data_IF_022619112439
#
_entry.id   IF_022619112439
#
_cell.length_a   1.000
_cell.length_b   1.000
_cell.length_c   1.000
_cell.angle_alpha   90.00
_cell.angle_beta   90.00
_cell.angle_gamma   90.00
#
_symmetry.space_group_name_H-M   'P 1'
#
loop_
_entity.id
_entity.type
_entity.pdbx_description
1 polymer ?
#
# COMPACT_ATOMS: atom_id res chain seq x y z
N UNK A 1 27.39 -11.58 40.73
CA UNK A 1 27.78 -11.07 39.28
C UNK A 1 27.69 -12.04 38.75
N UNK A 2 28.36 -13.01 38.47
CA UNK A 2 28.68 -13.74 37.03
C UNK A 2 26.85 -15.02 36.36
N UNK A 3 26.42 -14.90 37.14
CA UNK A 3 25.35 -15.98 37.06
C UNK A 3 24.09 -14.78 36.38
N UNK A 4 24.31 -13.75 36.99
CA UNK A 4 23.23 -12.72 36.13
C UNK A 4 23.37 -12.43 34.88
N UNK A 5 24.79 -12.27 34.21
CA UNK A 5 25.40 -12.28 33.23
C UNK A 5 25.52 -13.37 31.75
N UNK A 6 25.14 -14.65 32.37
CA UNK A 6 25.01 -15.29 31.79
C UNK A 6 23.21 -15.79 31.54
N UNK A 7 23.01 -15.64 32.31
CA UNK A 7 21.74 -15.39 31.84
C UNK A 7 20.95 -14.15 31.51
N UNK A 8 21.81 -13.40 31.16
CA UNK A 8 21.32 -12.33 30.04
C UNK A 8 22.09 -12.62 28.62
N UNK A 9 23.38 -13.67 28.53
CA UNK A 9 23.33 -14.01 27.61
C UNK A 9 22.68 -14.66 26.70
N UNK A 10 22.30 -16.11 28.02
CA UNK A 10 21.54 -17.25 27.33
C UNK A 10 19.96 -16.93 26.93
N UNK A 11 19.53 -15.81 27.61
CA UNK A 11 17.82 -14.69 27.26
C UNK A 11 18.32 -14.18 25.54
N UNK A 12 19.53 -13.39 25.40
CA UNK A 12 20.18 -12.95 24.18
C UNK A 12 20.40 -13.69 22.90
N UNK A 13 20.79 -14.64 22.82
CA UNK A 13 20.60 -16.03 21.92
C UNK A 13 19.86 -16.88 21.63
N UNK A 14 19.02 -17.53 22.80
CA UNK A 14 18.01 -17.38 22.65
C UNK A 14 16.71 -16.59 21.94
N UNK A 15 16.63 -15.29 21.85
CA UNK A 15 15.51 -14.55 21.07
C UNK A 15 16.30 -14.36 19.69
N UNK A 16 17.31 -14.56 19.43
CA UNK A 16 18.00 -14.29 18.38
C UNK A 16 18.02 -15.39 17.44
N UNK A 17 17.74 -16.53 18.04
CA UNK A 17 17.42 -18.57 17.39
C UNK A 17 16.04 -18.27 16.66
N UNK A 18 14.70 -17.72 17.61
CA UNK A 18 13.67 -17.46 17.82
C UNK A 18 13.48 -16.66 16.69
N UNK A 19 13.82 -15.66 16.62
CA UNK A 19 13.30 -14.33 15.59
C UNK A 19 13.75 -15.18 14.19
N UNK A 20 15.00 -15.49 14.14
CA UNK A 20 15.46 -16.08 12.84
C UNK A 20 14.70 -17.66 12.34
N UNK A 21 14.29 -18.52 13.40
CA UNK A 21 13.49 -19.18 13.23
C UNK A 21 11.91 -18.90 12.57
N UNK A 22 11.15 -17.64 12.92
CA UNK A 22 10.54 -17.28 12.55
C UNK A 22 10.19 -16.32 11.07
N UNK A 23 11.16 -15.67 10.91
CA UNK A 23 11.34 -15.28 9.93
C UNK A 23 11.42 -16.10 8.52
N UNK A 24 12.04 -17.38 8.88
CA UNK A 24 12.35 -18.34 7.59
C UNK A 24 11.33 -19.30 7.58
N UNK A 25 10.57 -19.38 8.57
CA UNK A 25 8.68 -19.82 8.64
C UNK A 25 7.92 -18.79 7.93
N UNK A 26 8.23 -17.77 8.09
CA UNK A 26 7.78 -16.43 7.08
C UNK A 26 7.67 -16.18 5.66
N UNK A 27 9.09 -16.54 5.34
CA UNK A 27 9.58 -16.64 4.31
C UNK A 27 8.98 -17.36 3.50
N UNK A 28 8.77 -18.92 4.12
CA UNK A 28 8.41 -20.24 3.69
C UNK A 28 7.10 -19.96 3.24
N UNK A 29 6.19 -19.44 3.93
CA UNK A 29 4.99 -19.12 3.61
C UNK A 29 4.62 -18.27 2.73
N UNK A 30 5.48 -16.85 2.89
CA UNK A 30 5.01 -15.71 1.81
C UNK A 30 5.63 -16.82 0.75
N UNK A 31 6.39 -17.71 0.31
CA UNK A 31 6.43 -18.26 -1.01
C UNK A 31 5.88 -19.13 -1.55
N UNK A 32 4.97 -19.56 -0.35
CA UNK A 32 3.77 -20.12 -0.89
C UNK A 32 2.41 -19.74 -1.19
N UNK A 33 2.30 -18.52 -0.74
CA UNK A 33 1.04 -17.53 -1.08
C UNK A 33 1.16 -17.27 -2.12
N UNK A 34 2.88 -16.42 -2.67
CA UNK A 34 3.04 -15.93 -3.79
C UNK A 34 3.29 -16.96 -4.73
N UNK A 35 3.27 -18.51 -5.16
CA UNK A 35 3.30 -19.24 -5.46
C UNK A 35 1.65 -19.62 -5.90
N UNK A 36 1.03 -20.14 -4.91
CA UNK A 36 -0.45 -19.93 -4.91
C UNK A 36 -1.21 -18.60 -5.88
N UNK A 37 -0.92 -17.66 -5.36
CA UNK A 37 -0.93 -16.30 -6.11
C UNK A 37 -0.99 -16.31 -7.79
N UNK A 38 0.38 -16.67 -8.30
CA UNK A 38 0.68 -16.80 -9.37
C UNK A 38 0.10 -17.95 -10.21
N UNK A 39 -0.20 -19.01 -9.28
CA UNK A 39 -0.67 -19.94 -9.93
C UNK A 39 -2.50 -19.36 -10.61
N UNK A 40 -2.95 -19.49 -9.48
CA UNK A 40 -4.36 -18.88 -9.77
C UNK A 40 -4.39 -17.41 -10.67
N UNK A 41 -3.74 -16.68 -10.97
CA UNK A 41 -3.59 -15.56 -11.70
C UNK A 41 -3.54 -15.72 -12.90
N UNK A 42 -2.42 -17.29 -12.95
CA UNK A 42 -1.93 -17.95 -14.23
C UNK A 42 -3.65 -18.75 -15.17
N UNK A 43 -4.32 -19.39 -14.12
CA UNK A 43 -4.91 -19.86 -14.61
C UNK A 43 -6.40 -18.98 -15.21
N UNK A 44 -6.63 -18.08 -14.65
CA UNK A 44 -7.61 -17.43 -14.81
C UNK A 44 -7.14 -16.46 -16.03
N UNK A 45 -6.37 -15.79 -16.16
CA UNK A 45 -5.33 -15.45 -17.34
C UNK A 45 -5.63 -16.47 -18.53
N UNK A 46 -5.35 -17.84 -18.39
CA UNK A 46 -5.98 -18.94 -19.07
C UNK A 46 -7.47 -19.36 -19.62
N UNK A 47 -8.14 -19.13 -18.44
CA UNK A 47 -9.88 -19.56 -18.73
C UNK A 47 -10.42 -18.18 -18.84
N UNK A 48 -9.85 -17.00 -19.08
CA UNK A 48 -10.26 -15.64 -19.33
C UNK A 48 -11.19 -15.65 -20.72
N UNK A 49 -11.91 -14.72 -20.87
CA UNK A 49 -12.96 -14.80 -22.56
C UNK A 49 -12.22 -14.29 -23.40
N UNK A 50 -10.98 -13.60 -23.13
CA UNK A 50 -10.15 -12.46 -24.11
C UNK A 50 -8.87 -13.38 -24.56
N UNK A 51 -8.26 -13.68 -25.28
CA UNK A 51 -7.11 -13.60 -26.06
C UNK A 51 -6.24 -12.94 -25.85
N UNK A 52 -4.95 -12.51 -26.21
CA UNK A 52 -4.21 -11.88 -26.64
C UNK A 52 -4.35 -11.70 -28.13
N UNK A 53 -4.57 -12.69 -29.11
CA UNK A 53 -4.96 -12.99 -30.21
C UNK A 53 -6.29 -12.26 -30.13
N UNK A 54 -7.38 -11.47 -29.36
CA UNK A 54 -8.55 -10.87 -29.70
C UNK A 54 -8.82 -9.73 -30.43
N UNK A 55 -7.78 -8.73 -29.50
CA UNK A 55 -7.30 -7.52 -30.11
C UNK A 55 -6.60 -7.55 -31.14
N UNK A 56 -6.00 -8.31 -31.55
CA UNK A 56 -5.11 -8.15 -33.02
C UNK A 56 -5.88 -8.24 -33.92
N UNK A 57 -6.76 -9.69 -33.53
CA UNK A 57 -7.76 -9.94 -34.31
C UNK A 57 -8.94 -8.59 -35.21
N UNK A 58 -9.60 -7.95 -33.99
CA UNK A 58 -10.30 -7.47 -34.24
C UNK A 58 -9.96 -5.74 -35.25
N UNK A 59 -8.14 -5.55 -34.68
CA UNK A 59 -7.72 -4.52 -35.72
C UNK A 59 -7.87 -5.18 -37.34
N UNK A 60 -7.23 -6.65 -36.99
CA UNK A 60 -7.16 -7.09 -38.47
C UNK A 60 -8.26 -7.40 -39.55
N UNK A 61 -9.36 -7.68 -38.70
CA UNK A 61 -10.75 -7.94 -39.38
C UNK A 61 -11.23 -5.98 -39.96
N UNK A 62 -10.99 -5.11 -39.42
CA UNK A 62 -10.93 -3.87 -39.67
C UNK A 62 -9.96 -3.81 -41.01
N UNK A 63 -8.94 -4.31 -41.16
CA UNK A 63 -8.21 -3.90 -42.07
C UNK A 63 -8.28 -5.31 -43.22
N UNK A 64 -9.01 -5.88 -43.48
CA UNK A 64 -9.33 -6.89 -44.35
C UNK A 64 -8.08 -7.98 -44.57
N UNK A 65 -7.63 -7.94 -43.58
CA UNK A 65 -6.39 -9.24 -43.46
C UNK A 65 -6.77 -10.59 -43.14
N UNK A 66 -6.06 -11.71 -43.22
CA UNK A 66 -6.52 -12.83 -43.03
C UNK A 66 -5.70 -13.31 -41.63
N UNK A 67 -6.90 -13.05 -40.93
CA UNK A 67 -6.28 -13.57 -39.66
C UNK A 67 -5.98 -14.81 -39.12
N UNK A 68 -5.59 -16.10 -39.77
CA UNK A 68 -5.37 -16.98 -39.30
C UNK A 68 -3.64 -17.25 -39.29
N UNK A 69 -2.93 -16.42 -39.89
CA UNK A 69 -1.93 -16.28 -40.03
C UNK A 69 -1.29 -15.53 -39.13
N UNK A 70 -1.92 -14.31 -38.69
CA UNK A 70 -1.49 -14.33 -37.24
C UNK A 70 -1.51 -14.30 -35.92
N UNK A 71 -2.87 -15.46 -35.81
CA UNK A 71 -3.07 -15.46 -34.91
C UNK A 71 -2.05 -17.05 -34.77
N UNK A 72 -2.13 -18.03 -35.84
CA UNK A 72 -0.34 -18.90 -35.77
C UNK A 72 0.45 -18.24 -34.74
N UNK A 73 1.11 -16.99 -35.57
CA UNK A 73 2.45 -16.21 -35.24
C UNK A 73 2.23 -15.41 -33.70
N UNK A 74 1.40 -14.91 -33.56
CA UNK A 74 0.80 -14.64 -31.64
C UNK A 74 1.06 -15.86 -30.62
N UNK A 75 0.20 -16.71 -31.16
CA UNK A 75 0.20 -17.60 -30.87
C UNK A 75 2.02 -18.89 -30.50
N UNK A 76 2.35 -18.68 -31.48
CA UNK A 76 4.03 -19.33 -30.98
C UNK A 76 4.52 -18.38 -30.24
N UNK A 77 4.35 -16.84 -30.26
CA UNK A 77 5.19 -15.83 -29.47
C UNK A 77 5.41 -15.89 -28.48
N UNK A 78 4.07 -16.31 -27.90
CA UNK A 78 2.99 -16.52 -26.30
C UNK A 78 3.38 -17.61 -26.00
N UNK A 79 3.53 -18.82 -27.09
CA UNK A 79 3.87 -19.92 -26.65
C UNK A 79 2.66 -20.70 -26.41
N UNK A 80 1.13 -20.22 -26.86
CA UNK A 80 0.07 -20.61 -26.67
C UNK A 80 -0.12 -22.14 -27.28
N UNK A 81 0.34 -21.89 -28.13
CA UNK A 81 0.23 -23.67 -28.68
C UNK A 81 0.44 -24.78 -28.10
N UNK A 82 1.66 -24.81 -26.99
CA UNK A 82 1.99 -25.55 -26.17
C UNK A 82 1.13 -26.06 -25.32
N UNK A 83 1.37 -27.54 -24.20
CA UNK A 83 0.54 -27.96 -23.41
C UNK A 83 0.82 -26.66 -21.64
N UNK A 84 -0.70 -26.92 -21.51
CA UNK A 84 -0.58 -26.04 -20.58
C UNK A 84 0.43 -25.86 -19.40
N UNK A 85 0.64 -27.51 -18.62
CA UNK A 85 1.92 -27.91 -18.28
C UNK A 85 3.04 -26.98 -18.43
N UNK A 86 3.32 -26.76 -19.07
CA UNK A 86 4.54 -26.22 -20.21
C UNK A 86 4.59 -25.05 -20.22
N UNK A 87 3.47 -24.31 -20.48
CA UNK A 87 3.43 -23.20 -20.39
C UNK A 87 3.61 -22.63 -19.30
N UNK A 88 2.66 -23.13 -17.94
CA UNK A 88 3.03 -23.05 -16.89
C UNK A 88 4.37 -22.80 -16.36
N UNK A 89 4.99 -23.89 -16.42
CA UNK A 89 6.39 -24.05 -16.41
C UNK A 89 7.83 -23.21 -16.99
N UNK A 90 7.18 -22.63 -18.05
CA UNK A 90 8.06 -21.41 -18.99
C UNK A 90 7.74 -20.12 -18.02
N UNK A 91 6.36 -19.94 -17.84
CA UNK A 91 5.71 -18.77 -17.08
C UNK A 91 6.44 -18.51 -16.07
N UNK A 92 6.57 -19.48 -15.32
CA UNK A 92 7.22 -19.13 -13.75
C UNK A 92 8.81 -19.20 -13.70
N UNK A 93 9.40 -20.02 -14.92
CA UNK A 93 10.47 -19.64 -14.93
C UNK A 93 11.13 -18.15 -15.74
N UNK A 94 10.38 -17.55 -16.32
CA UNK A 94 11.09 -16.51 -17.11
C UNK A 94 10.36 -15.46 -15.81
N UNK A 95 9.46 -15.40 -14.83
CA UNK A 95 9.34 -14.79 -14.06
C UNK A 95 10.05 -14.77 -12.91
N UNK A 96 11.26 -15.84 -12.66
CA UNK A 96 12.25 -15.98 -11.83
C UNK A 96 13.60 -15.36 -12.31
N UNK A 97 13.56 -15.36 -13.73
CA UNK A 97 14.62 -14.71 -14.76
C UNK A 97 14.33 -13.68 -14.47
N UNK A 98 13.61 -12.35 -14.33
CA UNK A 98 13.14 -11.07 -14.27
C UNK A 98 12.20 -10.68 -15.22
N UNK A 99 12.35 -12.17 -16.63
CA UNK A 99 11.19 -11.46 -17.79
C UNK A 99 9.64 -11.64 -17.54
N UNK A 100 9.47 -10.61 -17.59
CA UNK A 100 7.83 -10.60 -16.91
C UNK A 100 7.20 -10.30 -17.70
N UNK A 101 7.62 -10.18 -19.32
CA UNK A 101 6.96 -10.26 -20.61
C UNK A 101 6.40 -8.78 -21.26
N UNK A 102 5.79 -8.54 -22.43
CA UNK A 102 5.54 -7.18 -22.93
C UNK A 102 4.05 -6.89 -22.66
N UNK A 103 3.80 -5.79 -22.37
CA UNK A 103 2.27 -4.88 -22.16
C UNK A 103 2.23 -5.10 -23.61
N UNK A 104 0.46 -5.22 -23.90
CA UNK A 104 -0.40 -5.86 -25.31
C UNK A 104 -0.72 -4.46 -25.27
N UNK A 105 -0.92 -3.26 -24.37
CA UNK A 105 -1.53 -2.24 -24.92
C UNK A 105 -0.60 -1.31 -25.11
N UNK A 106 0.52 -0.90 -24.65
CA UNK A 106 1.63 -0.04 -24.45
C UNK A 106 2.87 -0.55 -25.39
N UNK A 107 2.91 -1.84 -25.56
CA UNK A 107 4.10 -2.94 -26.43
C UNK A 107 5.24 -2.67 -25.93
N UNK A 108 5.26 -2.10 -24.70
CA UNK A 108 7.17 -1.82 -24.07
C UNK A 108 6.97 -3.14 -22.46
N UNK A 109 8.04 -3.49 -22.48
CA UNK A 109 8.28 -4.37 -21.38
C UNK A 109 8.07 -4.16 -19.93
N UNK A 110 6.64 -4.73 -19.26
CA UNK A 110 6.11 -4.83 -18.38
C UNK A 110 6.99 -4.37 -16.97
N UNK A 111 8.36 -4.53 -16.92
CA UNK A 111 8.90 -4.06 -16.03
C UNK A 111 9.34 -2.82 -15.97
N UNK A 112 9.64 -2.22 -17.09
CA UNK A 112 10.10 -0.69 -17.79
C UNK A 112 8.82 0.34 -17.19
N UNK A 113 7.34 -0.44 -17.83
CA UNK A 113 6.29 0.14 -17.40
C UNK A 113 5.89 0.44 -16.02
N UNK A 114 6.07 -0.60 -15.23
CA UNK A 114 6.39 -0.14 -13.58
C UNK A 114 7.13 0.40 -13.12
N UNK A 115 8.56 -0.13 -13.31
CA UNK A 115 9.48 1.47 -13.09
C UNK A 115 9.18 2.58 -13.52
N UNK A 116 8.38 2.71 -14.47
CA UNK A 116 8.23 4.74 -14.69
C UNK A 116 6.81 5.09 -14.16
N UNK A 117 6.05 4.42 -13.48
CA UNK A 117 5.18 4.34 -12.96
C UNK A 117 4.67 4.40 -11.17
N UNK A 118 5.80 3.23 -10.61
CA UNK A 118 5.86 3.26 -9.48
C UNK A 118 5.82 4.86 -8.27
N UNK A 119 7.02 5.18 -8.93
CA UNK A 119 7.34 6.21 -7.93
C UNK A 119 6.22 7.80 -7.77
N UNK A 120 5.58 8.09 -8.60
CA UNK A 120 4.28 8.65 -8.23
C UNK A 120 3.38 7.90 -7.40
N UNK A 121 2.82 6.80 -7.42
CA UNK A 121 2.25 6.27 -6.46
C UNK A 121 3.04 6.45 -5.17
N UNK A 122 3.78 6.08 -5.50
CA UNK A 122 4.64 6.14 -3.83
C UNK A 122 4.84 7.43 -3.05
N UNK A 123 5.07 8.16 -4.05
CA UNK A 123 5.07 9.55 -3.67
C UNK A 123 3.97 10.18 -3.13
N UNK A 124 2.65 10.23 -3.91
CA UNK A 124 1.42 10.62 -3.48
C UNK A 124 0.69 10.18 -2.41
N UNK A 125 0.85 8.50 -1.97
CA UNK A 125 0.85 7.71 -0.77
C UNK A 125 1.48 7.57 0.46
N UNK A 126 2.74 8.10 -0.12
CA UNK A 126 4.12 8.27 1.35
C UNK A 126 3.55 10.15 1.79
N UNK A 127 3.25 11.24 0.89
CA UNK A 127 3.02 12.43 1.64
C UNK A 127 1.50 12.13 2.18
N UNK A 128 0.22 11.73 1.66
CA UNK A 128 -0.80 11.51 2.02
C UNK A 128 -0.95 10.82 3.30
N UNK A 129 0.04 9.65 3.63
CA UNK A 129 0.59 8.71 4.98
C UNK A 129 0.81 9.57 5.73
N UNK A 130 1.96 10.42 5.26
CA UNK A 130 2.46 11.34 6.35
C UNK A 130 1.86 12.24 6.78
N UNK A 131 1.06 12.87 5.85
CA UNK A 131 -0.05 14.01 6.39
C UNK A 131 -1.22 13.15 7.47
N UNK A 132 -1.84 12.32 6.66
CA UNK A 132 -2.83 11.76 7.81
C UNK A 132 -2.17 11.35 9.46
N UNK A 133 -0.96 10.51 9.37
CA UNK A 133 -0.72 10.24 10.74
C UNK A 133 0.01 11.53 11.46
N UNK A 134 0.71 12.51 11.04
CA UNK A 134 0.68 13.53 11.87
C UNK A 134 -0.51 13.83 12.59
N UNK A 135 -1.50 14.77 11.64
CA UNK A 135 -2.57 14.90 11.67
C UNK A 135 -3.02 14.26 12.87
N UNK A 136 -3.84 13.09 12.47
CA UNK A 136 -4.76 12.10 12.65
C UNK A 136 -3.88 11.85 14.46
N UNK A 137 -2.98 11.50 14.30
CA UNK A 137 -2.38 11.25 15.52
C UNK A 137 -2.51 11.90 16.45
N UNK A 138 -2.08 13.47 15.96
CA UNK A 138 -1.66 14.82 17.09
C UNK A 138 -3.92 14.67 17.88
N UNK A 139 -4.44 15.07 16.71
CA UNK A 139 -5.87 14.66 16.96
C UNK A 139 -6.44 14.43 17.54
N UNK A 140 -5.76 12.65 17.47
CA UNK A 140 -6.80 11.43 18.33
C UNK A 140 -5.74 11.19 19.48
N UNK A 141 -4.64 11.97 19.84
CA UNK A 141 -4.35 12.18 21.40
C UNK A 141 -5.00 13.65 22.56
N UNK A 142 -5.06 14.26 21.60
CA UNK A 142 -6.02 15.29 21.68
C UNK A 142 -7.08 15.26 22.81
N UNK A 143 -8.12 14.77 21.52
CA UNK A 143 -9.84 14.00 21.66
C UNK A 143 -9.46 12.56 22.67
N UNK A 144 -8.41 11.99 22.96
CA UNK A 144 -8.67 11.05 23.81
C UNK A 144 -7.88 11.61 25.55
N UNK A 145 -7.35 12.67 25.30
CA UNK A 145 -6.87 13.22 26.79
C UNK A 145 -7.77 14.07 27.19
N UNK A 146 -8.95 14.48 26.14
CA UNK A 146 -9.91 15.54 26.41
C UNK A 146 -11.10 15.02 26.31
N UNK A 147 -11.62 13.92 26.56
CA UNK A 147 -12.22 12.86 26.52
C UNK A 147 -13.73 13.30 27.21
N UNK A 148 -14.69 13.61 25.87
CA UNK A 148 -16.22 14.00 26.34
C UNK A 148 -16.24 15.56 26.25
N UNK A 149 -15.49 16.34 25.15
CA UNK A 149 -15.59 17.50 25.59
C UNK A 149 -16.18 18.01 24.05
N UNK A 150 -16.61 19.04 23.65
CA UNK A 150 -16.87 19.77 22.57
C UNK A 150 -16.25 19.31 21.53
N UNK A 151 -14.40 19.86 22.12
CA UNK A 151 -13.91 19.47 20.91
C UNK A 151 -13.50 18.06 20.22
N UNK A 152 -13.59 16.62 21.18
CA UNK A 152 -13.85 15.40 21.19
C UNK A 152 -14.72 14.89 20.34
N UNK A 153 -16.05 15.33 20.66
CA UNK A 153 -17.44 15.18 19.68
C UNK A 153 -16.74 15.95 18.64
N UNK A 154 -16.66 17.30 18.57
CA UNK A 154 -16.33 17.30 16.85
C UNK A 154 -15.20 17.18 16.06
N UNK A 155 -14.39 16.08 16.78
CA UNK A 155 -12.74 15.37 15.89
C UNK A 155 -13.76 14.11 15.59
N UNK A 156 -14.56 13.55 16.36
CA UNK A 156 -15.02 12.64 15.93
C UNK A 156 -16.02 12.57 14.91
N UNK A 157 -17.10 13.43 15.07
CA UNK A 157 -17.72 13.93 14.15
C UNK A 157 -17.28 13.55 12.87
N UNK A 158 -16.32 15.07 12.63
CA UNK A 158 -15.58 15.37 11.16
C UNK A 158 -14.70 13.67 10.74
N UNK A 159 -14.49 12.72 11.76
CA UNK A 159 -13.80 11.72 11.46
C UNK A 159 -14.39 10.87 10.53
N UNK A 160 -15.97 11.05 10.97
CA UNK A 160 -17.11 9.94 10.46
C UNK A 160 -17.15 10.66 8.89
N UNK A 161 -17.60 12.19 9.00
CA UNK A 161 -17.63 12.43 7.55
C UNK A 161 -16.46 12.45 6.47
N UNK A 162 -15.11 12.43 7.21
CA UNK A 162 -13.99 11.89 6.18
C UNK A 162 -14.26 10.53 6.08
N UNK A 163 -14.62 9.77 6.44
CA UNK A 163 -14.86 8.28 6.36
C UNK A 163 -16.16 7.94 5.50
N UNK A 164 -17.01 8.96 5.34
CA UNK A 164 -18.20 8.50 4.59
C UNK A 164 -18.15 9.23 3.45
N UNK A 165 -17.45 10.53 2.94
CA UNK A 165 -17.48 10.81 1.42
C UNK A 165 -16.42 10.22 0.39
N UNK A 166 -16.80 9.93 -0.43
CA UNK A 166 -16.24 8.87 -1.43
C UNK A 166 -15.08 9.73 -1.90
N UNK A 167 -13.85 9.46 -2.11
CA UNK A 167 -12.68 10.22 -1.80
C UNK A 167 -12.29 10.91 -3.51
N UNK A 168 -12.96 9.97 -4.30
CA UNK A 168 -13.18 10.34 -5.87
C UNK A 168 -14.11 11.87 -6.24
N UNK A 169 -15.13 12.00 -5.02
CA UNK A 169 -15.95 12.87 -5.27
C UNK A 169 -15.51 13.99 -4.24
N UNK A 170 -14.81 13.89 -3.56
CA UNK A 170 -14.11 14.67 -2.29
C UNK A 170 -13.04 15.68 -3.61
N UNK A 171 -12.14 14.86 -4.16
CA UNK A 171 -11.37 15.29 -4.91
C UNK A 171 -11.98 15.88 -6.02
N UNK A 172 -12.77 15.70 -6.68
CA UNK A 172 -13.60 16.55 -7.62
C UNK A 172 -14.48 18.07 -7.19
N UNK A 173 -14.70 17.92 -6.10
CA UNK A 173 -15.20 19.33 -5.03
C UNK A 173 -13.39 19.96 -4.43
N UNK A 174 -12.63 19.56 -4.73
CA UNK A 174 -11.38 20.21 -3.87
C UNK A 174 -10.86 21.11 -5.31
N UNK A 175 -10.98 20.11 -6.82
CA UNK A 175 -10.88 20.52 -8.11
C UNK A 175 -11.44 22.02 -8.09
N UNK A 176 -12.90 21.95 -7.63
CA UNK A 176 -13.78 22.56 -8.16
C UNK A 176 -13.49 23.71 -7.45
N UNK A 177 -13.61 23.92 -6.36
CA UNK A 177 -13.02 24.93 -5.38
C UNK A 177 -12.10 25.31 -5.20
N UNK A 178 -10.94 25.00 -5.08
CA UNK A 178 -9.69 25.71 -5.12
C UNK A 178 -8.60 25.87 -6.62
N UNK A 179 -9.09 25.02 -7.63
CA UNK A 179 -8.31 25.10 -8.64
C UNK A 179 -9.47 26.10 -9.68
N UNK A 180 -10.65 25.33 -10.25
CA UNK A 180 -11.41 26.30 -11.04
C UNK A 180 -11.79 28.00 -10.67
N UNK A 181 -12.22 27.75 -9.11
CA UNK A 181 -13.07 29.22 -8.18
C UNK A 181 -12.17 29.99 -8.34
N UNK A 182 -10.87 29.44 -7.46
CA UNK A 182 -10.16 30.28 -6.74
C UNK A 182 -8.56 30.50 -7.57
N UNK A 183 -8.19 29.62 -8.53
CA UNK A 183 -7.04 29.69 -9.17
C UNK A 183 -6.17 29.04 -8.16
N UNK A 184 -6.09 28.66 -7.21
CA UNK A 184 -5.22 28.40 -6.07
C UNK A 184 -3.60 27.29 -6.34
N UNK A 185 -4.88 25.83 -7.23
CA UNK A 185 -4.01 24.94 -7.37
C UNK A 185 -3.95 24.66 -8.87
N UNK A 186 -2.89 23.96 -9.58
CA UNK A 186 -2.71 23.45 -10.97
C UNK A 186 -3.54 22.05 -10.59
N UNK A 187 -3.90 21.46 -11.58
CA UNK A 187 -4.71 20.17 -11.76
C UNK A 187 -3.79 18.85 -12.47
N UNK A 188 -2.52 19.39 -12.64
CA UNK A 188 -1.74 18.06 -13.19
C UNK A 188 -0.50 18.36 -12.61
N UNK A 189 -0.01 17.09 -12.84
CA UNK A 189 0.90 16.83 -12.31
C UNK A 189 2.24 16.66 -13.52
N UNK A 190 3.06 17.51 -13.37
CA UNK A 190 4.47 17.77 -14.30
C UNK A 190 5.23 16.42 -14.13
N UNK A 191 5.27 16.09 -15.52
CA UNK A 191 6.33 14.89 -15.23
C UNK A 191 7.63 15.22 -15.68
N UNK A 192 7.83 15.99 -16.28
CA UNK A 192 9.08 16.76 -17.32
C UNK A 192 9.76 17.21 -15.98
N UNK A 193 9.48 17.66 -14.77
CA UNK A 193 9.84 18.58 -13.65
C UNK A 193 10.26 17.14 -12.45
N UNK A 194 11.45 16.96 -11.50
CA UNK A 194 11.69 16.80 -10.50
C UNK A 194 10.38 16.43 -9.81
N UNK A 195 10.85 14.87 -9.06
CA UNK A 195 9.44 14.48 -8.23
C UNK A 195 9.05 15.94 -7.47
N UNK A 196 10.26 16.23 -6.04
CA UNK A 196 10.18 16.77 -5.54
C UNK A 196 10.36 18.53 -5.76
N UNK A 197 9.85 18.52 -6.98
CA UNK A 197 9.84 20.04 -7.41
C UNK A 197 8.66 21.14 -6.63
N UNK A 198 8.90 22.35 -6.45
CA UNK A 198 7.94 23.15 -6.02
C UNK A 198 6.56 23.62 -6.43
N UNK A 199 6.50 22.79 -7.73
CA UNK A 199 5.90 23.05 -8.52
C UNK A 199 4.62 21.63 -8.62
N UNK A 200 5.30 20.56 -8.55
CA UNK A 200 5.01 19.25 -8.45
C UNK A 200 4.12 18.74 -7.01
N UNK A 201 4.96 19.44 -5.81
CA UNK A 201 4.26 19.41 -4.52
C UNK A 201 3.24 20.45 -4.36
N UNK A 202 3.14 21.52 -5.23
CA UNK A 202 1.88 22.18 -4.78
C UNK A 202 1.06 21.94 -5.83
N UNK A 203 0.83 21.29 -6.79
CA UNK A 203 0.06 20.35 -7.26
C UNK A 203 -0.26 18.95 -6.85
N UNK A 204 0.25 18.46 -5.89
CA UNK A 204 -0.18 17.36 -4.69
C UNK A 204 -1.16 18.00 -3.65
N UNK A 205 -0.91 18.67 -3.24
CA UNK A 205 -1.62 19.86 -2.10
C UNK A 205 -2.73 18.73 -2.26
N UNK A 206 -3.43 19.03 -3.20
CA UNK A 206 -4.82 18.63 -3.17
C UNK A 206 -5.63 17.25 -3.15
N UNK A 207 -4.83 16.43 -4.02
CA UNK A 207 -4.74 14.90 -3.93
C UNK A 207 -4.41 14.07 -2.79
N UNK A 208 -3.20 15.09 -1.76
CA UNK A 208 -2.78 14.29 -0.55
C UNK A 208 -4.05 14.85 0.35
N UNK A 209 -4.48 16.16 0.18
CA UNK A 209 -5.41 16.00 1.30
C UNK A 209 -6.98 14.86 0.70
N UNK A 210 -7.38 14.69 -0.69
CA UNK A 210 -8.43 14.17 -1.13
C UNK A 210 -8.33 12.31 -0.05
N UNK A 211 -6.18 12.09 -0.83
CA UNK A 211 -6.01 10.59 -0.03
C UNK A 211 -6.07 10.55 1.35
N UNK A 212 -5.95 11.26 2.27
CA UNK A 212 -5.42 11.56 3.05
C UNK A 212 -6.43 11.57 3.93
N UNK A 213 -7.38 12.20 3.40
CA UNK A 213 -8.77 12.77 4.70
C UNK A 213 -9.03 11.30 5.13
N UNK A 214 -9.13 10.39 4.05
CA UNK A 214 -9.82 8.86 4.73
C UNK A 214 -8.96 8.34 5.53
N UNK A 215 -7.84 8.39 5.35
CA UNK A 215 -6.60 7.27 6.46
C UNK A 215 -6.35 8.37 7.38
N UNK A 216 -6.66 9.60 7.85
CA UNK A 216 -6.52 10.62 8.94
C UNK A 216 -7.75 10.31 9.56
N UNK A 217 -8.97 9.83 9.35
CA UNK A 217 -10.10 9.64 10.24
C UNK A 217 -10.09 8.26 10.84
N UNK A 218 -9.22 7.44 9.95
CA UNK A 218 -8.61 5.94 10.12
C UNK A 218 -7.75 6.46 12.08
N UNK A 219 -6.83 7.09 11.14
CA UNK A 219 -5.60 7.10 12.45
C UNK A 219 -5.74 8.14 13.62
N UNK A 220 -7.22 9.12 13.65
CA UNK A 220 -7.89 9.37 14.75
C UNK A 220 -8.92 8.69 15.67
N UNK A 221 -9.13 8.03 15.05
CA UNK A 221 -10.05 7.06 15.88
C UNK A 221 -8.89 5.73 16.53
N UNK A 222 -8.52 5.48 15.63
CA UNK A 222 -7.25 4.18 15.86
C UNK A 222 -6.35 4.93 17.31
N UNK A 223 -5.82 6.20 16.93
CA UNK A 223 -5.19 6.86 18.47
C UNK A 223 -6.00 7.18 19.50
N UNK A 224 -7.00 7.69 19.40
CA UNK A 224 -7.94 7.55 20.26
C UNK A 224 -8.47 6.49 21.20
N UNK A 225 -8.73 5.42 20.57
CA UNK A 225 -8.98 4.44 21.13
C UNK A 225 -7.76 3.91 21.98
N UNK A 226 -6.74 3.48 21.37
CA UNK A 226 -5.52 2.62 21.93
C UNK A 226 -4.78 3.86 23.13
N UNK A 227 -4.89 5.04 22.64
CA UNK A 227 -4.68 6.13 23.76
C UNK A 227 -6.00 5.89 25.19
N UNK A 228 -7.05 6.06 24.95
CA UNK A 228 -8.50 5.80 26.15
C UNK A 228 -7.64 4.19 26.86
N UNK A 229 -7.06 3.00 26.11
CA UNK A 229 -7.18 1.85 26.70
C UNK A 229 -6.17 1.59 27.42
N UNK A 230 -4.76 3.14 27.22
CA UNK A 230 -3.51 2.82 28.24
C UNK A 230 -3.76 3.92 29.13
N UNK A 231 -4.47 4.87 29.28
CA UNK A 231 -4.58 5.93 29.96
C UNK A 231 -5.08 5.42 31.44
N UNK A 232 -5.82 4.58 31.55
CA UNK A 232 -6.57 3.86 32.85
C UNK A 232 -5.66 2.59 33.43
N UNK A 233 -4.34 2.33 32.82
CA UNK A 233 -3.46 1.28 33.43
C UNK A 233 -3.21 1.44 34.45
N UNK A 234 -2.23 0.55 35.03
CA UNK A 234 -1.85 0.92 36.42
C UNK A 234 -0.30 1.31 36.26
N UNK A 235 0.22 1.56 35.21
CA UNK A 235 1.78 2.29 35.38
C UNK A 235 1.27 3.83 34.51
N UNK A 236 0.17 4.12 34.64
CA UNK A 236 0.55 5.33 34.16
C UNK A 236 -0.34 6.05 35.81
N UNK A 237 -1.00 5.38 36.43
CA UNK A 237 -1.34 5.99 38.08
C UNK A 237 -0.48 5.62 38.77
N UNK A 238 0.66 4.92 38.90
CA UNK A 238 2.02 5.18 39.39
C UNK A 238 2.69 6.30 38.44
N UNK A 239 3.13 6.23 37.14
CA UNK A 239 3.84 7.18 36.88
C UNK A 239 3.11 9.17 37.42
N UNK A 240 1.44 8.93 37.59
CA UNK A 240 1.49 10.23 38.33
C UNK A 240 1.63 10.47 39.29
N UNK A 241 1.45 9.14 40.17
CA UNK A 241 1.45 9.29 41.81
C UNK A 241 3.55 9.81 41.72
N UNK A 242 4.44 9.01 41.09
CA UNK A 242 5.44 9.77 41.12
C UNK A 242 5.98 11.20 40.63
N UNK A 243 4.80 12.02 40.46
CA UNK A 243 5.00 13.55 40.31
C UNK A 243 5.20 13.56 39.07
N UNK A 244 5.15 12.77 38.16
CA UNK A 244 5.51 13.06 36.82
C UNK A 244 4.55 14.11 35.83
N UNK A 245 5.14 15.40 35.16
CA UNK A 245 4.51 16.18 34.88
C UNK A 245 3.34 15.87 33.56
N UNK A 246 1.82 15.49 33.20
CA UNK A 246 1.08 15.30 32.55
C UNK A 246 2.08 15.08 30.78
N UNK A 247 2.90 16.06 30.42
CA UNK A 247 2.72 16.37 29.12
C UNK A 247 4.08 14.51 28.84
N UNK A 248 4.64 14.30 29.99
CA UNK A 248 5.71 13.38 29.80
C UNK A 248 4.98 11.99 30.16
N UNK A 249 3.86 11.93 31.01
CA UNK A 249 2.90 10.98 31.07
C UNK A 249 2.57 10.41 30.50
N UNK A 250 1.81 11.76 29.49
CA UNK A 250 0.85 11.09 27.94
C UNK A 250 2.05 10.76 27.32
N UNK A 251 3.15 11.41 26.69
CA UNK A 251 3.70 11.20 25.77
C UNK A 251 4.84 9.87 25.98
N UNK A 252 5.03 9.70 26.89
CA UNK A 252 6.19 8.50 26.59
C UNK A 252 5.76 7.11 27.89
N UNK A 253 4.53 7.54 28.60
CA UNK A 253 4.27 6.20 29.18
C UNK A 253 2.76 5.92 28.44
N UNK A 254 1.68 6.65 28.20
CA UNK A 254 0.77 6.37 27.55
C UNK A 254 0.95 5.94 26.20
N UNK A 255 1.45 7.17 25.13
CA UNK A 255 1.06 7.38 23.86
C UNK A 255 2.50 5.50 23.40
N UNK A 256 3.66 5.88 23.69
CA UNK A 256 4.64 4.65 23.69
C UNK A 256 3.98 3.18 23.79
N UNK A 257 2.90 3.11 24.46
CA UNK A 257 2.15 1.78 24.20
C UNK A 257 1.26 1.80 23.32
N UNK A 258 0.26 2.83 22.77
CA UNK A 258 -0.41 3.24 22.27
C UNK A 258 -0.45 3.15 20.37
N UNK A 259 1.74 2.94 20.62
CA UNK A 259 2.27 3.22 18.66
C UNK A 259 1.92 1.41 18.31
N UNK A 260 1.44 0.56 18.74
CA UNK A 260 1.48 -0.91 18.26
C UNK A 260 0.36 -0.86 17.20
N UNK A 261 -1.17 -0.59 17.64
CA UNK A 261 -1.70 -0.28 16.81
C UNK A 261 -1.42 0.22 15.40
N UNK A 262 -1.11 1.30 15.76
CA UNK A 262 -0.37 2.39 14.53
C UNK A 262 0.31 2.15 13.86
N UNK A 263 1.30 1.54 13.86
CA UNK A 263 2.40 0.68 13.32
C UNK A 263 1.74 -0.04 12.31
N UNK A 264 0.57 -0.79 12.37
CA UNK A 264 0.16 -1.30 11.49
C UNK A 264 -0.51 -1.13 10.65
N UNK A 265 -1.21 0.25 10.85
CA UNK A 265 -2.21 0.86 9.61
C UNK A 265 -1.19 1.79 9.00
N UNK A 266 0.00 1.90 9.67
CA UNK A 266 1.05 3.19 8.68
C UNK A 266 1.80 2.02 7.57
N UNK A 267 1.97 0.75 8.28
CA UNK A 267 2.44 -0.35 7.27
C UNK A 267 1.74 -0.77 6.25
N UNK A 268 0.10 -0.96 7.11
CA UNK A 268 -0.87 -1.29 5.80
C UNK A 268 -0.83 -0.09 4.43
N UNK A 269 -1.04 1.09 5.19
CA UNK A 269 -0.93 2.05 4.02
C UNK A 269 0.03 2.14 2.92
N UNK A 270 1.21 1.60 3.96
CA UNK A 270 2.73 2.36 3.03
C UNK A 270 2.53 0.22 1.91
N UNK A 271 1.79 -0.32 1.91
CA UNK A 271 1.85 -1.67 1.32
C UNK A 271 0.97 -1.83 0.44
N UNK A 272 0.23 -0.51 0.51
CA UNK A 272 -1.47 -0.43 -0.29
C UNK A 272 -0.72 0.58 -1.76
N UNK A 273 0.76 1.26 -2.20
CA UNK A 273 0.96 1.38 -3.08
C UNK A 273 0.96 0.84 -4.18
N UNK A 274 1.09 -0.53 -4.17
CA UNK A 274 1.49 -1.35 -5.52
C UNK A 274 0.19 -1.90 -6.07
N UNK A 275 -1.04 -2.18 -5.05
CA UNK A 275 -2.26 -2.70 -5.13
C UNK A 275 -3.39 -1.02 -6.11
N UNK A 276 -2.71 -0.35 -6.02
CA UNK A 276 -3.90 1.01 -6.95
C UNK A 276 -4.56 1.21 -5.83
N UNK A 277 -4.15 1.45 -4.27
CA UNK A 277 -5.06 2.07 -3.34
C UNK A 277 -4.93 3.39 -3.77
N UNK A 278 -4.51 4.21 -4.23
CA UNK A 278 -4.39 5.67 -4.65
C UNK A 278 -5.54 6.14 -5.85
N UNK A 279 -5.54 4.85 -6.76
CA UNK A 279 -6.27 4.87 -8.39
C UNK A 279 -7.21 6.13 -8.24
N UNK A 280 -8.54 5.94 -7.77
CA UNK A 280 -9.03 6.95 -8.15
C UNK A 280 -8.60 8.39 -7.97
N UNK A 281 -7.78 8.48 -7.18
CA UNK A 281 -7.04 9.68 -6.58
C UNK A 281 -5.93 9.85 -7.89
N UNK A 282 -5.44 9.15 -8.26
CA UNK A 282 -4.63 9.24 -9.53
C UNK A 282 -5.46 9.31 -10.57
N UNK A 283 -6.35 8.92 -10.90
CA UNK A 283 -7.09 9.33 -12.37
C UNK A 283 -7.82 10.64 -12.18
N UNK A 284 -8.66 11.23 -10.84
CA UNK A 284 -9.20 12.27 -11.14
C UNK A 284 -8.20 13.56 -11.21
N UNK A 285 -6.83 13.52 -10.38
CA UNK A 285 -5.89 14.62 -9.97
C UNK A 285 -5.17 14.55 -11.28
N UNK A 286 -4.69 13.57 -12.34
CA UNK A 286 -4.63 13.24 -13.73
C UNK A 286 -2.62 12.47 -13.37
N UNK A 287 -2.00 12.17 -12.24
CA UNK A 287 -0.96 11.50 -11.95
C UNK A 287 -1.02 9.99 -12.31
N UNK A 288 0.10 9.80 -13.48
CA UNK A 288 0.82 8.60 -13.84
C UNK A 288 1.01 7.84 -13.03
N UNK A 289 0.09 7.33 -11.87
CA UNK A 289 0.80 6.43 -11.29
C UNK A 289 0.78 4.87 -11.25
N UNK A 290 0.97 3.86 -10.79
CA UNK A 290 0.71 2.26 -10.90
C UNK A 290 -0.94 2.08 -10.89
N UNK A 291 -1.56 3.23 -9.98
CA UNK A 291 -3.01 2.69 -9.66
C UNK A 291 -3.89 2.85 -11.44
N UNK A 292 -3.59 3.70 -12.08
CA UNK A 292 -3.97 4.10 -13.35
C UNK A 292 -3.42 3.69 -14.47
N UNK A 293 -2.00 2.76 -13.92
CA UNK A 293 -1.89 1.31 -15.30
C UNK A 293 -2.18 0.29 -14.94
N UNK A 294 -2.84 -0.16 -13.56
CA UNK A 294 -3.25 -1.63 -13.06
C UNK A 294 -4.89 -0.94 -13.93
N UNK A 295 -5.72 0.14 -13.55
CA UNK A 295 -7.11 0.45 -14.00
C UNK A 295 -7.12 0.32 -15.53
N UNK A 296 -6.37 0.94 -16.35
CA UNK A 296 -6.16 0.54 -18.04
C UNK A 296 -6.03 -0.46 -17.90
N UNK A 297 -4.63 -1.26 -17.70
CA UNK A 297 -4.47 -3.00 -17.92
C UNK A 297 -5.59 -4.09 -18.18
N UNK A 298 -6.37 -3.25 -16.75
CA UNK A 298 -7.85 -4.39 -16.63
C UNK A 298 -8.71 -4.02 -17.44
N UNK A 299 -9.21 -3.00 -18.06
CA UNK A 299 -9.84 -2.83 -18.88
C UNK A 299 -9.31 -2.73 -20.50
N UNK A 300 -7.82 -2.98 -20.51
CA UNK A 300 -7.36 -3.40 -21.55
C UNK A 300 -7.29 -5.12 -22.05
N UNK A 301 -7.28 -5.80 -21.12
CA UNK A 301 -7.47 -7.07 -20.67
C UNK A 301 -5.73 -7.09 -20.88
N UNK A 302 -4.78 -6.36 -20.71
CA UNK A 302 -3.41 -6.42 -20.50
C UNK A 302 -2.81 -7.90 -19.47
N UNK A 303 -2.82 -8.61 -19.74
CA UNK A 303 -2.63 -9.93 -18.45
C UNK A 303 -1.30 -9.70 -18.15
N UNK A 304 -0.39 -9.63 -18.64
CA UNK A 304 0.87 -9.09 -18.17
C UNK A 304 1.23 -8.36 -17.62
N UNK A 305 0.33 -7.22 -17.34
CA UNK A 305 0.85 -5.83 -16.95
C UNK A 305 -0.01 -6.47 -15.16
N UNK A 306 -1.35 -6.78 -15.65
CA UNK A 306 -1.90 -7.47 -14.28
C UNK A 306 -1.46 -8.17 -13.55
N UNK A 307 -0.97 -9.57 -14.25
CA UNK A 307 -0.30 -10.31 -13.07
C UNK A 307 0.97 -10.02 -12.57
N UNK A 308 1.78 -9.12 -13.25
CA UNK A 308 3.21 -8.30 -13.18
C UNK A 308 2.83 -7.45 -11.28
N UNK A 309 1.67 -6.77 -11.55
CA UNK A 309 1.15 -5.97 -10.44
C UNK A 309 0.93 -6.13 -9.47
N UNK A 310 -0.32 -7.63 -9.96
CA UNK A 310 -0.61 -7.92 -8.86
C UNK A 310 0.42 -9.25 -7.95
N UNK A 311 1.58 -9.62 -8.46
CA UNK A 311 2.58 -10.47 -7.85
C UNK A 311 3.38 -9.42 -7.11
N UNK A 312 3.88 -8.23 -7.90
CA UNK A 312 4.53 -7.03 -6.82
C UNK A 312 3.63 -6.90 -5.73
N UNK A 313 2.61 -6.01 -5.88
CA UNK A 313 1.80 -5.91 -4.90
C UNK A 313 1.76 -7.51 -3.83
N UNK A 314 1.60 -8.82 -3.91
CA UNK A 314 1.61 -9.32 -3.20
C UNK A 314 2.77 -9.70 -2.29
N UNK A 315 3.86 -9.13 -3.06
CA UNK A 315 5.60 -9.16 -2.46
C UNK A 315 5.82 -8.58 -1.49
N UNK A 316 5.00 -7.11 -1.99
CA UNK A 316 5.39 -6.10 -1.22
C UNK A 316 4.38 -6.05 0.37
N UNK A 317 3.19 -6.71 0.21
CA UNK A 317 2.57 -6.57 1.58
C UNK A 317 2.89 -7.92 2.24
N UNK A 318 3.40 -8.78 1.62
CA UNK A 318 4.26 -9.82 2.48
C UNK A 318 5.80 -9.36 3.02
N UNK A 319 6.67 -8.29 2.37
CA UNK A 319 7.21 -7.99 2.97
C UNK A 319 7.03 -6.70 4.08
N UNK A 320 5.82 -6.41 3.80
CA UNK A 320 5.22 -5.25 5.01
C UNK A 320 4.49 -5.74 6.37
N UNK A 321 4.08 -6.87 5.80
CA UNK A 321 3.71 -7.75 7.11
C UNK A 321 4.66 -8.48 7.67
N UNK A 322 5.93 -8.71 6.91
CA UNK A 322 7.48 -8.92 7.76
C UNK A 322 8.01 -8.18 8.45
N UNK A 323 7.80 -6.99 7.92
CA UNK A 323 8.19 -5.68 8.84
C UNK A 323 7.67 -5.41 9.99
N UNK A 324 6.16 -5.50 9.86
CA UNK A 324 5.21 -5.17 10.73
C UNK A 324 5.88 -6.08 12.01
N UNK A 325 5.81 -7.38 11.99
CA UNK A 325 5.87 -8.09 13.03
C UNK A 325 7.67 -8.26 13.82
N UNK A 326 8.18 -7.56 12.96
CA UNK A 326 9.67 -7.57 13.77
C UNK A 326 9.66 -5.81 14.37
N UNK A 327 8.67 -5.04 13.39
CA UNK A 327 8.46 -3.98 14.97
C UNK A 327 8.12 -3.91 15.90
N UNK A 328 6.98 -4.87 15.91
CA UNK A 328 6.22 -5.20 17.02
C UNK A 328 6.86 -5.38 18.38
N UNK A 329 8.25 -6.78 17.79
CA UNK A 329 9.02 -7.76 18.23
C UNK A 329 9.39 -6.66 19.30
N UNK A 330 10.28 -5.40 18.49
CA UNK A 330 11.15 -4.81 19.06
C UNK A 330 10.53 -3.48 19.95
N UNK A 331 8.96 -3.14 19.89
CA UNK A 331 8.46 -2.19 20.90
C UNK A 331 7.74 -2.71 21.49
N UNK A 332 7.33 -3.81 21.47
CA UNK A 332 6.52 -4.83 22.87
C UNK A 332 7.66 -6.25 22.86
N UNK A 333 8.86 -6.27 23.50
CA UNK A 333 9.91 -7.47 23.61
C UNK A 333 8.52 -8.78 24.34
N UNK A 334 7.71 -8.07 24.72
CA UNK A 334 7.09 -9.92 25.58
C UNK A 334 6.14 -10.50 24.61
N UNK A 335 5.79 -10.14 23.31
CA UNK A 335 4.95 -10.36 22.11
C UNK A 335 6.22 -11.46 21.84
N UNK A 336 5.28 -13.01 21.70
CA UNK A 336 6.24 -14.15 21.78
C UNK A 336 5.16 -14.55 20.12
N UNK A 337 5.74 -14.92 18.94
CA UNK A 337 4.62 -15.44 17.75
C UNK A 337 5.12 -17.52 18.09
N UNK A 338 4.18 -18.03 18.61
CA UNK A 338 4.13 -19.63 18.68
C UNK A 338 4.33 -20.38 17.55
#
# INVERSE_FOLDING_TARGET
MRQSSQKRWAKATMRKSWLRDYIIKRLLYSILIAWGILTVTFILVRVGPSSPADKYLANLAAKGQDPSQVIAAIEARYGLDKPILQQYGEYMLNLLRGNWGWSFSTSMPVMELIKRHWVYSFQLILLSSIFAAVLGILIGIYSAVKQYTKADYAFTFLSFIGISIPNFWLGVMLILVFSVKLGLFKTYYDTTLPLFSPANLKALVLPVITLGTGMLAAYVRYTRSAMLDNLRKPFVITARAKGLPEPLVIGKHVFRNALLPLVTIIMFDLGSIVFGGAYLTEIVFGIPGLGQVSFNAIFANDYPVVVAITLIGTLVVLLVNLITDITYTYLDPRIRYD
#
